data_IF_233218315131
#
_entry.id   IF_233218315131
#
_cell.length_a   1.000
_cell.length_b   1.000
_cell.length_c   1.000
_cell.angle_alpha   90.00
_cell.angle_beta   90.00
_cell.angle_gamma   90.00
#
_symmetry.space_group_name_H-M   'P 1'
#
loop_
_entity.id
_entity.type
_entity.pdbx_description
1 polymer ?
#
# COMPACT_ATOMS: atom_id res chain seq x y z
N UNK A 1 6.27 12.66 5.75
CA UNK A 1 5.02 12.12 6.25
C UNK A 1 4.42 11.52 4.80
N UNK A 2 4.93 9.81 4.69
CA UNK A 2 4.36 8.47 3.88
C UNK A 2 5.98 8.75 2.73
N UNK A 3 6.70 9.00 3.95
CA UNK A 3 8.29 8.98 2.94
C UNK A 3 8.79 7.69 2.16
N UNK A 4 8.49 6.53 3.15
CA UNK A 4 8.74 4.88 3.41
C UNK A 4 7.63 4.31 2.19
N UNK A 5 6.56 4.91 2.57
CA UNK A 5 5.25 4.01 1.64
C UNK A 5 5.56 5.46 -0.29
N UNK A 6 5.92 6.14 -0.31
CA UNK A 6 6.01 6.57 -1.78
C UNK A 6 7.19 6.56 -2.32
N UNK A 7 8.06 5.92 -1.42
CA UNK A 7 9.76 5.11 -1.50
C UNK A 7 9.38 3.73 -2.08
N UNK A 8 8.86 3.04 -1.32
CA UNK A 8 8.11 1.98 -1.78
C UNK A 8 7.53 1.73 -3.34
N UNK A 9 6.50 2.76 -3.66
CA UNK A 9 5.58 2.56 -4.92
C UNK A 9 6.60 3.33 -6.07
N UNK A 10 6.99 4.42 -5.46
CA UNK A 10 8.23 4.79 -7.05
C UNK A 10 9.00 3.33 -7.02
N UNK A 11 9.86 2.67 -6.30
CA UNK A 11 10.27 1.46 -6.47
C UNK A 11 9.65 0.42 -7.27
N UNK A 12 8.33 -0.10 -7.16
CA UNK A 12 7.43 -0.48 -7.95
C UNK A 12 7.32 0.11 -9.16
N UNK A 13 6.81 1.23 -9.99
CA UNK A 13 7.25 1.87 -11.06
C UNK A 13 9.05 1.61 -11.35
N UNK A 14 9.55 1.52 -11.11
CA UNK A 14 11.03 1.43 -11.53
C UNK A 14 11.47 0.01 -12.02
N UNK A 15 10.94 -0.89 -11.20
CA UNK A 15 10.23 -2.29 -11.26
C UNK A 15 9.93 -2.76 -13.25
N UNK A 16 8.39 -1.84 -13.04
CA UNK A 16 7.49 -1.95 -14.41
C UNK A 16 8.47 -1.38 -15.71
N UNK A 17 9.31 -0.45 -15.06
CA UNK A 17 10.02 0.43 -16.34
C UNK A 17 11.16 -0.90 -16.89
N UNK A 18 11.87 -1.41 -15.93
CA UNK A 18 13.14 -2.54 -16.19
C UNK A 18 12.36 -3.74 -16.52
N UNK A 19 10.64 -3.99 -15.83
CA UNK A 19 10.26 -5.32 -17.09
C UNK A 19 9.83 -4.71 -18.56
N UNK A 20 10.20 -3.33 -18.54
CA UNK A 20 9.59 -3.29 -20.08
C UNK A 20 11.01 -3.19 -20.95
N UNK A 21 12.22 -2.90 -20.35
CA UNK A 21 13.36 -3.04 -21.04
C UNK A 21 14.29 -4.65 -21.25
N UNK A 22 13.64 -5.07 -20.10
CA UNK A 22 14.61 -6.82 -19.72
C UNK A 22 13.85 -8.23 -20.63
N UNK A 23 12.40 -7.80 -20.25
CA UNK A 23 11.04 -8.87 -20.32
C UNK A 23 11.26 -9.70 -19.39
N UNK A 24 11.90 -9.46 -17.73
CA UNK A 24 11.99 -10.58 -17.12
C UNK A 24 10.69 -10.40 -16.11
N UNK A 25 10.22 -11.62 -16.02
CA UNK A 25 8.35 -11.35 -15.53
C UNK A 25 8.56 -11.30 -13.87
N UNK A 26 9.87 -11.42 -13.26
CA UNK A 26 10.17 -11.19 -11.72
C UNK A 26 9.89 -10.08 -11.51
N UNK A 27 10.19 -9.23 -11.98
CA UNK A 27 9.85 -7.64 -11.99
C UNK A 27 8.77 -7.05 -11.69
N UNK A 28 7.61 -8.18 -12.39
CA UNK A 28 6.35 -8.07 -12.19
C UNK A 28 5.57 -8.20 -11.01
N UNK A 29 6.46 -9.12 -10.66
CA UNK A 29 5.83 -9.90 -9.20
C UNK A 29 6.83 -9.26 -8.37
N UNK A 30 8.51 -8.39 -8.55
CA UNK A 30 9.15 -7.39 -7.55
C UNK A 30 8.31 -5.95 -7.71
N UNK A 31 7.71 -6.01 -8.18
CA UNK A 31 6.61 -4.49 -8.57
C UNK A 31 5.61 -4.49 -7.42
N UNK A 32 4.12 -5.74 -7.93
CA UNK A 32 3.77 -6.00 -6.73
C UNK A 32 3.97 -5.85 -5.56
N UNK A 33 4.77 -6.57 -5.09
CA UNK A 33 5.40 -6.65 -3.43
C UNK A 33 5.27 -5.36 -2.94
N UNK A 34 6.07 -4.72 -3.85
CA UNK A 34 6.66 -3.13 -3.15
C UNK A 34 5.42 -1.67 -3.45
N UNK A 35 4.31 -2.45 -4.60
CA UNK A 35 2.86 -1.69 -4.07
C UNK A 35 2.18 -2.39 -2.89
N UNK A 36 2.50 -3.73 -2.70
CA UNK A 36 1.69 -3.67 -1.26
C UNK A 36 2.44 -3.22 0.26
N UNK A 37 4.07 -3.39 -0.09
CA UNK A 37 4.66 -2.32 1.22
C UNK A 37 4.47 -1.20 1.01
N UNK A 38 4.09 -0.46 0.03
CA UNK A 38 3.77 1.11 0.26
C UNK A 38 2.29 1.26 1.01
N UNK A 39 1.62 0.42 0.62
CA UNK A 39 -0.12 0.39 1.63
C UNK A 39 0.53 0.03 2.81
N UNK A 40 1.00 -1.03 3.39
CA UNK A 40 1.39 -1.47 4.74
C UNK A 40 2.13 -0.12 5.50
N UNK A 41 3.18 0.67 4.77
CA UNK A 41 3.79 1.33 5.48
C UNK A 41 2.93 2.52 5.71
N UNK A 42 1.74 2.85 5.09
CA UNK A 42 1.02 3.83 4.95
C UNK A 42 0.03 3.80 5.85
N UNK A 43 -0.39 2.68 6.60
CA UNK A 43 -1.12 2.12 7.36
C UNK A 43 -0.98 2.56 8.33
N UNK A 44 0.67 1.82 8.32
CA UNK A 44 1.52 1.56 10.06
C UNK A 44 1.61 3.24 10.13
N UNK A 45 2.31 4.54 9.27
CA UNK A 45 2.00 5.77 9.90
C UNK A 45 0.77 5.97 10.11
N UNK A 46 -0.23 5.75 9.81
CA UNK A 46 -1.82 6.34 10.24
C UNK A 46 -1.71 5.40 10.84
N UNK A 47 -1.46 4.75 11.27
CA UNK A 47 -2.05 3.85 12.74
C UNK A 47 -1.33 4.45 13.85
N UNK A 48 0.22 4.83 13.67
CA UNK A 48 1.14 5.46 14.67
C UNK A 48 0.63 6.72 15.35
N UNK A 49 -0.07 7.39 14.01
CA UNK A 49 -0.47 8.97 14.20
C UNK A 49 -1.98 8.83 15.51
N UNK A 50 -2.63 7.25 15.64
CA UNK A 50 -3.78 7.57 16.33
C UNK A 50 -3.19 6.74 17.36
N UNK A 51 -2.04 6.46 18.01
CA UNK A 51 -0.93 5.76 18.94
C UNK A 51 -1.95 4.15 18.97
N UNK A 52 -1.74 3.67 17.75
CA UNK A 52 -2.39 2.35 17.52
C UNK A 52 -0.80 1.25 17.10
N UNK A 53 0.17 0.53 17.78
CA UNK A 53 0.23 -0.71 17.18
C UNK A 53 -0.33 -1.52 16.86
N UNK A 54 0.20 -2.25 15.68
CA UNK A 54 -0.58 -3.26 15.00
C UNK A 54 0.59 -3.61 14.38
N UNK A 55 1.10 -5.44 14.81
CA UNK A 55 2.34 -6.16 13.72
C UNK A 55 2.09 -6.81 12.65
N UNK A 56 0.95 -7.38 13.07
CA UNK A 56 0.38 -8.47 12.05
C UNK A 56 -0.81 -7.80 10.97
N UNK A 57 -1.05 -8.11 9.72
CA UNK A 57 -2.06 -7.98 8.88
C UNK A 57 -2.98 -7.82 9.53
N UNK A 58 -3.60 -9.22 9.79
CA UNK A 58 -5.08 -9.12 10.57
C UNK A 58 -5.04 -7.96 12.06
N UNK A 59 -3.80 -7.75 12.82
CA UNK A 59 -3.85 -6.45 13.28
C UNK A 59 -4.41 -5.28 13.11
N UNK A 60 -3.53 -5.19 11.85
CA UNK A 60 -3.62 -3.70 10.98
C UNK A 60 -4.99 -3.34 10.69
N UNK A 61 -6.08 -4.18 10.40
CA UNK A 61 -7.37 -4.61 9.61
C UNK A 61 -8.43 -4.49 10.88
N UNK A 62 -7.93 -4.94 11.87
CA UNK A 62 -9.22 -4.82 13.23
C UNK A 62 -8.54 -3.68 13.72
N UNK A 63 -7.77 -2.82 13.51
CA UNK A 63 -7.18 -1.34 13.91
C UNK A 63 -7.74 -0.21 13.24
N UNK A 64 -7.67 -0.40 11.75
CA UNK A 64 -8.63 0.43 10.85
C UNK A 64 -9.66 0.45 11.51
N UNK A 65 -10.71 -0.86 11.28
CA UNK A 65 -11.95 -1.24 11.59
C UNK A 65 -12.13 -0.31 13.23
N UNK A 66 -11.77 -0.34 14.25
CA UNK A 66 -11.98 0.44 15.32
C UNK A 66 -11.72 1.85 15.54
N UNK A 67 -10.98 2.40 14.51
CA UNK A 67 -10.80 3.75 14.33
C UNK A 67 -11.97 4.23 13.28
N UNK A 68 -13.25 3.30 12.27
CA UNK A 68 -13.95 3.54 11.61
C UNK A 68 -13.61 4.02 10.41
N UNK A 69 -12.31 3.24 10.06
CA UNK A 69 -11.88 3.25 8.58
C UNK A 69 -12.30 2.00 7.75
N UNK A 70 -13.86 1.58 7.42
CA UNK A 70 -14.04 0.47 6.90
C UNK A 70 -13.24 0.34 5.51
N UNK A 71 -13.82 1.58 4.92
CA UNK A 71 -13.61 1.62 3.57
C UNK A 71 -11.72 1.46 2.95
N UNK A 72 -10.94 1.96 3.76
CA UNK A 72 -9.65 1.70 3.85
C UNK A 72 -9.75 0.01 4.45
N UNK A 73 -10.17 -0.67 5.44
CA UNK A 73 -10.06 -1.81 5.61
C UNK A 73 -10.15 -3.20 4.61
N UNK A 74 -11.34 -2.34 3.39
CA UNK A 74 -11.48 -3.40 2.09
C UNK A 74 -10.77 -2.93 0.84
N UNK A 75 -10.36 -2.17 1.14
CA UNK A 75 -8.84 -1.79 0.31
C UNK A 75 -7.67 -2.04 0.49
N UNK A 76 -7.47 -2.60 1.97
CA UNK A 76 -6.52 -3.20 2.16
C UNK A 76 -6.51 -4.32 2.25
N UNK A 77 -7.41 -5.23 2.74
CA UNK A 77 -7.74 -6.62 2.52
C UNK A 77 -7.81 -6.83 0.67
N UNK A 78 -8.03 -6.11 0.16
CA UNK A 78 -7.81 -6.51 -1.43
C UNK A 78 -6.77 -6.10 -1.78
N UNK A 79 -5.77 -5.37 -1.66
CA UNK A 79 -4.23 -5.22 -2.24
C UNK A 79 -3.58 -6.33 -1.46
N UNK A 80 -3.83 -7.05 -0.33
CA UNK A 80 -2.86 -7.92 0.21
C UNK A 80 -3.34 -8.94 -0.54
N UNK A 81 -4.66 -9.44 -1.05
CA UNK A 81 -4.83 -10.56 -1.71
C UNK A 81 -4.28 -10.35 -3.44
N UNK A 82 -4.38 -8.86 -3.69
CA UNK A 82 -4.52 -9.33 -5.52
C UNK A 82 -2.70 -8.91 -5.74
N UNK A 83 -2.12 -8.27 -4.74
CA UNK A 83 -0.68 -7.74 -4.96
C UNK A 83 0.35 -8.85 -4.27
N UNK A 84 0.02 -9.39 -2.95
CA UNK A 84 1.07 -9.87 -2.31
C UNK A 84 0.88 -11.51 -2.50
N UNK A 85 -0.78 -12.03 -2.49
CA UNK A 85 -1.08 -13.59 -2.45
C UNK A 85 -0.73 -13.96 -3.87
N UNK A 86 -1.98 -13.10 -4.89
CA UNK A 86 -2.16 -13.79 -6.28
C UNK A 86 -0.73 -13.10 -7.18
N UNK A 87 -0.49 -12.23 -7.11
CA UNK A 87 0.91 -11.40 -8.10
C UNK A 87 2.51 -12.12 -7.82
N UNK A 88 2.73 -11.82 -6.48
CA UNK A 88 3.98 -11.90 -5.78
C UNK A 88 4.31 -13.64 -5.60
N UNK A 89 3.09 -14.31 -4.57
CA UNK A 89 3.35 -15.45 -4.44
C UNK A 89 3.20 -16.45 -5.47
N UNK A 90 2.02 -16.36 -5.83
CA UNK A 90 1.25 -17.37 -6.87
C UNK A 90 1.31 -16.81 -8.71
N UNK A 91 1.75 -15.37 -8.94
CA UNK A 91 2.57 -15.35 -10.17
C UNK A 91 1.27 -15.23 -10.73
N UNK A 92 0.08 -14.94 -10.91
CA UNK A 92 -1.03 -14.88 -11.58
C UNK A 92 -1.59 -13.31 -11.78
N UNK A 93 -0.02 -12.72 -12.13
CA UNK A 93 -0.31 -11.59 -12.69
C UNK A 93 0.64 -10.96 -14.23
N UNK A 94 -0.24 -10.16 -14.96
CA UNK A 94 1.00 -9.25 -15.79
C UNK A 94 1.42 -7.79 -15.62
N UNK A 95 1.61 -7.34 -16.52
CA UNK A 95 2.33 -5.81 -16.42
C UNK A 95 1.37 -4.85 -16.41
N UNK A 96 -0.14 -5.09 -17.18
CA UNK A 96 -1.32 -4.58 -16.97
C UNK A 96 -2.01 -4.15 -15.43
N UNK A 97 -1.86 -5.71 -15.32
CA UNK A 97 -2.31 -5.78 -13.54
C UNK A 97 -1.90 -5.37 -12.32
N UNK A 98 -1.04 -5.32 -12.40
CA UNK A 98 0.02 -4.69 -11.38
C UNK A 98 0.20 -3.28 -11.59
N UNK A 99 0.21 -2.58 -12.91
CA UNK A 99 0.49 -1.03 -13.23
C UNK A 99 -1.38 -0.47 -12.40
N UNK A 100 -2.62 -1.19 -13.16
CA UNK A 100 -4.20 -0.88 -12.70
C UNK A 100 -3.78 -0.39 -10.97
N UNK A 101 -3.12 -1.80 -10.17
CA UNK A 101 -3.62 -1.66 -9.08
C UNK A 101 -2.46 -0.77 -8.41
N UNK A 102 -1.40 -0.05 -8.69
CA UNK A 102 -0.38 0.54 -8.29
C UNK A 102 -1.49 1.88 -7.99
N UNK A 103 -1.87 2.50 -9.42
CA UNK A 103 -2.99 3.65 -9.28
C UNK A 103 -3.93 3.55 -7.81
N UNK A 104 -4.40 2.02 -8.04
CA UNK A 104 -5.33 2.51 -6.77
C UNK A 104 -4.45 2.11 -5.50
N UNK A 105 -3.08 2.07 -5.24
CA UNK A 105 -2.45 2.05 -4.37
C UNK A 105 -1.60 3.89 -4.15
N UNK A 106 -1.52 4.52 -5.04
CA UNK A 106 -1.82 6.00 -5.21
C UNK A 106 -2.98 6.86 -4.63
N UNK A 107 -4.16 6.12 -4.70
CA UNK A 107 -5.39 6.65 -4.02
C UNK A 107 -5.52 6.33 -2.52
N UNK A 108 -4.60 5.49 -2.56
CA UNK A 108 -4.50 4.76 -1.21
C UNK A 108 -3.79 5.59 0.08
N UNK A 109 -2.56 5.74 -0.62
CA UNK A 109 -1.80 6.63 0.23
C UNK A 109 -2.20 8.22 -0.25
N UNK A 110 -2.55 8.44 -0.62
CA UNK A 110 -3.32 10.04 -0.88
C UNK A 110 -4.40 10.11 0.15
N UNK A 111 -5.63 9.41 0.16
CA UNK A 111 -6.19 9.20 1.29
C UNK A 111 -5.78 9.36 2.60
N UNK A 112 -4.51 8.13 2.97
CA UNK A 112 -3.68 8.27 4.21
C UNK A 112 -3.43 9.49 4.23
N UNK A 113 -2.62 10.60 3.14
CA UNK A 113 -2.08 11.42 3.16
C UNK A 113 -2.92 12.45 3.92
N UNK A 114 -4.08 12.37 3.35
CA UNK A 114 -4.99 13.68 3.53
C UNK A 114 -5.50 13.04 5.24
N UNK A 115 -5.60 12.18 5.75
CA UNK A 115 -6.27 11.75 7.00
C UNK A 115 -5.27 11.94 8.09
N UNK A 116 -4.07 12.06 8.00
CA UNK A 116 -3.25 12.42 8.55
C UNK A 116 -2.67 14.13 8.84
N UNK A 117 -2.95 14.73 7.64
CA UNK A 117 -3.00 16.13 7.38
C UNK A 117 -4.12 16.51 8.09
N UNK A 118 -5.88 16.12 8.08
CA UNK A 118 -6.86 16.29 9.07
C UNK A 118 -6.40 16.52 10.49
N UNK A 119 -5.76 15.05 11.05
CA UNK A 119 -5.49 15.20 12.25
C UNK A 119 -4.47 16.01 13.04
N UNK A 120 -3.36 16.70 12.35
CA UNK A 120 -2.19 17.52 12.70
C UNK A 120 -3.04 18.98 12.84
N UNK A 121 -4.58 19.14 12.41
CA UNK A 121 -4.88 20.18 12.07
C UNK A 121 -5.74 20.74 12.49
N UNK A 122 -6.30 18.84 13.91
CA UNK A 122 -6.92 19.51 14.84
C UNK A 122 -6.28 19.51 16.44
N UNK A 123 -4.42 19.40 16.14
CA UNK A 123 -3.79 19.32 17.42
C UNK A 123 -3.18 20.97 17.50
N UNK A 124 -3.57 21.98 16.88
CA UNK A 124 -3.44 23.03 17.28
C UNK A 124 -3.72 24.30 17.86
N UNK A 125 -4.50 24.01 18.67
CA UNK A 125 -5.80 25.40 19.70
C UNK A 125 -5.02 25.07 21.26
#
# INVERSE_FOLDING_TARGET
MLEEARRALKAAYEELERFGKTGDPMLVRDAAEKGWLAVVEAVEELLGAYGVEAKTYREKRDALYRLGFAELVDRFAAREKLLHIDCFYDGMCDEQYVREYLKDVEDILDEVRRRLQRLKGRGGG
#
